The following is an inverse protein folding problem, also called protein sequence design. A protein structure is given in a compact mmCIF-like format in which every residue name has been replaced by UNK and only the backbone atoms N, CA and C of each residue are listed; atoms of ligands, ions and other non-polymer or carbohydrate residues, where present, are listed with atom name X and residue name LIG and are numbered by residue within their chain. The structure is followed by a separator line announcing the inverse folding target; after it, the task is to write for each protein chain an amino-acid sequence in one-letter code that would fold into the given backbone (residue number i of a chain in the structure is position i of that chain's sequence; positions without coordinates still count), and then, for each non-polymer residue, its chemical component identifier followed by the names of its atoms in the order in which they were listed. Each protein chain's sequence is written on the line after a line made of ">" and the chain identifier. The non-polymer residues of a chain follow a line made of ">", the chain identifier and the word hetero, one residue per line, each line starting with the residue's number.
data_IF_518666802057
#
_entry.id   IF_518666802057
#
_cell.length_a   1.000
_cell.length_b   1.000
_cell.length_c   1.000
_cell.angle_alpha   90.00
_cell.angle_beta   90.00
_cell.angle_gamma   90.00
#
_symmetry.space_group_name_H-M   'P 1'
#
loop_
_entity.id
_entity.type
_entity.pdbx_description
1 polymer ?
#
# COMPACT_ATOMS: atom_id res chain seq x y z
N UNK A 1 5.12 25.98 -5.67
CA UNK A 1 5.74 25.05 -6.06
C UNK A 1 5.63 24.83 -7.54
N UNK A 2 6.20 24.53 -8.55
CA UNK A 2 6.40 24.59 -10.26
C UNK A 2 6.37 23.18 -10.86
N UNK A 3 7.02 22.46 -9.66
CA UNK A 3 7.50 21.25 -10.59
C UNK A 3 8.02 19.79 -9.51
N UNK A 4 7.60 18.67 -9.69
CA UNK A 4 8.20 17.78 -8.54
C UNK A 4 9.32 17.78 -7.99
N UNK A 5 9.67 17.64 -6.81
CA UNK A 5 11.01 17.99 -6.26
C UNK A 5 11.54 16.91 -5.27
N UNK A 6 12.80 16.51 -5.31
CA UNK A 6 13.30 15.33 -4.31
C UNK A 6 13.92 16.12 -3.34
N UNK A 7 14.12 16.29 -2.14
CA UNK A 7 14.51 16.87 -0.66
C UNK A 7 15.43 15.92 -0.17
N UNK A 8 16.90 15.91 -0.40
CA UNK A 8 17.33 15.25 0.39
C UNK A 8 18.29 15.59 1.43
N UNK A 9 17.32 14.85 2.71
CA UNK A 9 17.90 14.78 3.91
C UNK A 9 19.11 14.35 4.91
N UNK A 10 19.42 13.38 3.77
CA UNK A 10 20.37 12.51 4.81
C UNK A 10 21.11 11.74 2.94
N UNK A 11 22.51 11.79 2.83
CA UNK A 11 23.38 11.37 1.52
C UNK A 11 23.51 10.22 2.19
N UNK A 12 23.24 8.82 1.51
CA UNK A 12 23.74 7.52 2.24
C UNK A 12 23.78 6.64 0.89
N UNK A 13 25.53 5.73 1.25
CA UNK A 13 25.85 5.00 0.42
C UNK A 13 24.70 3.72 0.55
N UNK A 14 24.46 3.21 -1.13
CA UNK A 14 23.91 2.45 -0.70
C UNK A 14 24.28 1.19 -1.79
N UNK A 15 24.36 -0.17 -1.74
CA UNK A 15 24.76 -1.32 -3.00
C UNK A 15 23.39 -1.77 -3.59
N UNK A 16 23.06 -1.24 -4.54
CA UNK A 16 22.22 -1.77 -5.54
C UNK A 16 20.80 -2.18 -4.88
N UNK A 17 20.46 -1.46 -3.88
CA UNK A 17 18.91 -1.61 -3.35
C UNK A 17 17.47 -2.34 -3.85
N UNK A 18 17.27 -3.10 -3.25
CA UNK A 18 15.29 -3.35 -3.77
C UNK A 18 14.74 -2.21 -3.45
N UNK A 19 14.26 -1.92 -4.43
CA UNK A 19 12.98 -0.92 -3.99
C UNK A 19 11.58 -1.13 -4.11
N UNK A 20 11.10 -0.75 -3.12
CA UNK A 20 10.15 -1.22 -2.45
C UNK A 20 9.09 0.12 -2.55
N UNK A 21 8.15 0.00 -3.75
CA UNK A 21 6.75 1.14 -3.40
C UNK A 21 5.62 0.79 -2.85
N UNK A 22 5.16 1.80 -1.69
CA UNK A 22 3.65 1.31 -0.89
C UNK A 22 2.71 2.52 -0.32
N UNK A 23 2.33 3.18 -1.58
CA UNK A 23 1.58 4.32 -1.64
C UNK A 23 0.29 4.55 -1.22
N UNK A 24 -0.32 4.94 -0.95
CA UNK A 24 -1.81 5.06 -0.59
C UNK A 24 -2.31 4.31 -1.33
N UNK A 25 -3.71 3.38 -1.47
CA UNK A 25 -4.21 2.77 -2.48
C UNK A 25 -5.94 1.72 -2.02
N UNK A 26 -6.20 0.71 -2.53
CA UNK A 26 -6.87 0.46 -2.10
C UNK A 26 -6.65 -0.40 -0.30
N UNK A 27 -7.61 -0.17 0.28
CA UNK A 27 -7.77 -0.78 1.37
C UNK A 27 -6.29 -0.51 2.67
N UNK A 28 -5.88 0.04 2.17
CA UNK A 28 -4.15 1.07 2.38
C UNK A 28 -3.30 0.02 2.59
N UNK A 29 -3.33 -1.24 1.98
CA UNK A 29 -2.81 -2.55 2.16
C UNK A 29 -1.54 -2.79 2.05
N UNK A 30 -0.92 -2.13 0.75
CA UNK A 30 0.45 -1.94 0.43
C UNK A 30 1.15 -1.19 1.47
N UNK A 31 0.62 -0.17 2.12
CA UNK A 31 1.00 1.25 2.57
C UNK A 31 1.42 0.86 4.30
N UNK A 32 0.09 -0.20 4.66
CA UNK A 32 0.25 -0.74 5.65
C UNK A 32 1.32 -1.59 6.11
N UNK A 33 1.92 -2.48 5.08
CA UNK A 33 2.55 -3.40 5.22
C UNK A 33 4.54 -2.39 5.12
N UNK A 34 4.35 -1.73 4.33
CA UNK A 34 5.32 -1.08 4.34
C UNK A 34 5.75 0.14 5.30
N UNK A 35 4.92 0.68 6.04
CA UNK A 35 5.62 1.24 7.58
C UNK A 35 5.16 -0.06 8.35
N UNK A 36 4.75 -1.11 8.44
CA UNK A 36 5.20 -2.25 9.46
C UNK A 36 6.73 -2.33 9.50
N UNK A 37 6.96 -2.45 7.86
CA UNK A 37 8.33 -2.57 7.83
C UNK A 37 9.54 -1.47 8.47
N UNK A 38 9.07 -0.42 7.84
CA UNK A 38 9.90 0.86 8.34
C UNK A 38 9.73 0.76 9.59
N UNK A 39 8.69 0.22 11.08
CA UNK A 39 8.88 0.91 12.01
C UNK A 39 9.20 -0.68 12.58
N UNK A 40 9.40 -1.79 12.32
CA UNK A 40 10.19 -2.89 13.15
C UNK A 40 11.54 -2.93 12.68
N UNK A 41 12.07 -2.73 11.27
CA UNK A 41 13.61 -2.50 11.09
C UNK A 41 14.26 -1.46 11.00
N UNK A 42 13.52 -0.40 11.91
CA UNK A 42 14.36 1.01 12.42
C UNK A 42 14.58 1.73 10.83
N UNK A 43 14.03 1.10 9.46
CA UNK A 43 14.25 2.22 8.22
C UNK A 43 14.46 3.86 8.40
N UNK A 44 15.47 3.90 8.03
CA UNK A 44 15.85 5.54 8.22
C UNK A 44 15.25 6.34 6.92
N UNK A 45 14.28 7.44 7.25
CA UNK A 45 13.85 8.67 6.32
C UNK A 45 15.30 9.67 6.15
N UNK A 46 15.83 9.86 4.43
CA UNK A 46 16.60 10.03 4.21
C UNK A 46 16.52 11.17 2.91
N UNK A 47 14.73 10.98 2.80
CA UNK A 47 14.72 11.89 1.60
C UNK A 47 13.07 12.15 1.20
N UNK A 48 12.77 13.28 0.81
CA UNK A 48 10.95 13.26 0.98
C UNK A 48 10.63 14.21 -0.69
N UNK A 49 9.55 13.90 -1.27
CA UNK A 49 9.16 14.09 -2.36
C UNK A 49 8.08 14.66 -2.42
N UNK A 50 7.72 16.14 -2.99
CA UNK A 50 6.82 16.95 -3.29
C UNK A 50 6.35 16.83 -4.41
N UNK A 51 5.36 17.46 -4.57
CA UNK A 51 4.67 17.82 -6.13
C UNK A 51 3.32 18.72 -6.33
N UNK A 52 3.88 19.92 -7.57
CA UNK A 52 2.07 20.65 -7.51
C UNK A 52 1.14 19.39 -8.01
N UNK A 53 1.48 18.31 -8.73
CA UNK A 53 0.63 17.21 -9.26
C UNK A 53 -0.36 16.52 -7.74
N UNK A 54 0.04 16.68 -6.15
CA UNK A 54 -0.83 16.19 -5.48
C UNK A 54 -1.59 17.02 -5.09
N UNK A 55 -2.53 16.32 -4.34
CA UNK A 55 -4.04 17.32 -4.30
C UNK A 55 -3.45 18.45 -3.06
N UNK A 56 -4.16 19.74 -3.77
CA UNK A 56 -3.94 20.92 -3.26
C UNK A 56 -4.60 21.13 -1.66
N UNK A 57 -4.23 20.68 -0.88
CA UNK A 57 -4.81 19.98 0.27
C UNK A 57 -3.48 19.87 1.76
N UNK A 58 -3.47 20.11 2.65
CA UNK A 58 -2.66 19.39 3.76
C UNK A 58 -3.48 18.33 4.82
N UNK A 59 -2.55 17.63 5.50
CA UNK A 59 -3.48 16.56 6.58
C UNK A 59 -3.06 17.92 8.04
N UNK A 60 -4.23 17.55 8.86
CA UNK A 60 -3.56 17.87 9.97
C UNK A 60 -3.50 16.66 11.07
N UNK A 61 -2.94 16.57 11.98
CA UNK A 61 -2.67 15.81 12.96
C UNK A 61 -3.14 15.98 14.23
N UNK A 62 -3.71 14.42 15.26
CA UNK A 62 -4.11 15.68 16.25
C UNK A 62 -3.78 16.52 17.41
N UNK A 63 -2.59 16.68 17.39
CA UNK A 63 -1.96 17.77 18.35
C UNK A 63 -2.59 19.38 17.14
N UNK A 64 -2.95 18.99 15.67
CA UNK A 64 -3.46 20.38 15.29
C UNK A 64 -1.61 20.63 14.50
N UNK A 65 -0.62 19.90 14.46
CA UNK A 65 0.27 20.11 13.33
C UNK A 65 -0.08 19.83 11.82
N UNK A 66 0.58 20.89 11.35
CA UNK A 66 0.21 20.65 9.50
C UNK A 66 1.23 19.75 9.09
N UNK A 67 0.89 18.79 8.19
CA UNK A 67 1.50 17.82 7.15
C UNK A 67 1.42 18.32 5.57
N UNK A 68 2.42 18.57 4.75
CA UNK A 68 2.03 18.75 3.45
C UNK A 68 1.76 17.46 2.78
N UNK A 69 1.46 17.54 1.61
CA UNK A 69 0.88 16.43 0.84
C UNK A 69 2.46 15.82 0.67
N UNK A 70 3.05 14.79 0.59
CA UNK A 70 4.60 14.16 0.27
C UNK A 70 4.55 12.74 0.34
N UNK A 71 5.72 12.39 -0.13
CA UNK A 71 6.03 10.87 -0.33
C UNK A 71 7.50 11.09 0.22
N UNK A 72 7.96 9.71 0.80
CA UNK A 72 9.16 9.71 1.94
C UNK A 72 9.58 8.54 1.31
N UNK A 73 11.08 9.05 1.57
CA UNK A 73 12.23 7.60 0.89
C UNK A 73 12.89 7.02 2.45
N UNK A 74 12.61 5.56 2.33
CA UNK A 74 13.67 5.49 3.97
C UNK A 74 14.41 4.48 3.26
N UNK A 75 15.77 4.02 4.11
CA UNK A 75 16.28 2.86 3.51
C UNK A 75 16.79 2.01 4.80
N UNK A 76 16.87 0.82 3.97
CA UNK A 76 17.81 0.32 5.26
C UNK A 76 18.81 -0.69 4.88
N UNK A 77 19.90 -0.73 5.67
CA UNK A 77 21.44 -1.76 4.94
C UNK A 77 21.51 -2.63 5.35
N UNK A 78 22.06 -3.66 4.77
CA UNK A 78 22.31 -4.92 4.92
C UNK A 78 21.82 -6.11 5.93
N UNK A 79 20.26 -5.99 5.50
CA UNK A 79 19.00 -6.50 6.36
C UNK A 79 18.77 -7.77 5.76
N UNK A 80 18.31 -8.68 6.36
CA UNK A 80 17.89 -9.79 6.13
C UNK A 80 19.17 -11.24 5.75
N UNK A 81 18.51 -12.29 5.58
CA UNK A 81 19.79 -13.07 5.30
C UNK A 81 20.44 -13.18 4.20
N UNK A 82 20.41 -12.32 2.92
CA UNK A 82 21.31 -11.82 2.18
C UNK A 82 22.11 -10.48 2.33
N UNK A 83 21.62 -10.02 3.20
CA UNK A 83 22.21 -8.57 3.89
C UNK A 83 22.13 -7.52 2.81
N UNK A 84 20.64 -7.59 2.15
CA UNK A 84 20.63 -6.82 0.70
C UNK A 84 20.01 -4.78 1.16
N UNK A 85 20.41 -4.15 0.62
CA UNK A 85 19.70 -3.06 1.22
C UNK A 85 18.76 -2.69 0.32
N UNK A 86 17.71 -1.50 1.12
CA UNK A 86 16.52 -1.64 1.02
C UNK A 86 15.84 -0.03 0.39
N UNK A 87 15.50 0.89 -0.44
CA UNK A 87 14.82 1.97 -0.64
C UNK A 87 13.44 1.47 -0.12
N UNK A 88 12.53 1.92 0.64
CA UNK A 88 10.94 2.01 1.06
C UNK A 88 10.48 3.52 0.53
N UNK A 89 9.89 3.28 -0.13
CA UNK A 89 9.18 4.66 -0.77
C UNK A 89 7.42 4.45 -0.29
N UNK A 90 6.93 5.73 1.19
CA UNK A 90 5.62 5.59 1.48
C UNK A 90 5.13 7.09 1.09
N UNK A 91 3.97 7.24 1.83
CA UNK A 91 3.51 8.69 1.35
C UNK A 91 1.56 8.97 1.62
N UNK A 92 1.49 10.08 1.83
CA UNK A 92 0.24 10.35 2.77
C UNK A 92 -0.71 10.69 1.34
N UNK A 93 0.19 10.53 0.22
CA UNK A 93 -0.86 11.04 -1.44
C UNK A 93 -0.44 10.22 -2.12
N UNK A 94 -0.75 10.64 -3.40
CA UNK A 94 -0.41 9.84 -4.94
C UNK A 94 -1.16 11.32 -6.16
N UNK A 95 -0.23 11.22 -6.98
CA UNK A 95 -0.74 11.93 -8.13
C UNK A 95 -2.50 12.02 -8.44
N UNK A 96 -2.91 13.61 -8.93
CA UNK A 96 -3.99 13.10 -8.92
C UNK A 96 -4.77 13.13 -10.16
N UNK A 97 -3.44 13.90 -11.48
CA UNK A 97 -3.65 12.97 -12.99
C UNK A 97 -2.93 12.07 -13.58
N UNK A 98 -3.46 11.81 -14.62
CA UNK A 98 -2.57 11.22 -15.55
C UNK A 98 -1.14 11.66 -15.34
N UNK A 99 -1.16 13.09 -16.18
CA UNK A 99 0.29 13.41 -16.36
C UNK A 99 1.07 13.71 -15.44
N UNK A 100 0.50 13.85 -14.15
CA UNK A 100 0.99 14.24 -12.64
C UNK A 100 1.78 13.13 -12.35
N UNK A 101 0.93 11.90 -12.51
CA UNK A 101 1.13 9.82 -11.72
C UNK A 101 2.47 10.00 -12.72
N UNK A 102 2.47 10.01 -14.02
CA UNK A 102 3.86 9.80 -14.91
C UNK A 102 5.14 10.31 -14.35
N UNK A 103 4.67 11.75 -14.41
CA UNK A 103 5.95 12.64 -13.58
C UNK A 103 6.29 12.35 -12.81
N UNK A 104 5.55 12.16 -11.45
CA UNK A 104 5.86 11.55 -10.16
C UNK A 104 7.08 10.48 -10.73
N UNK A 105 5.97 9.34 -10.85
CA UNK A 105 6.38 8.45 -11.01
C UNK A 105 8.24 8.35 -12.11
N UNK A 106 8.31 9.15 -13.15
CA UNK A 106 9.72 8.84 -13.68
C UNK A 106 10.16 10.01 -12.59
N UNK A 107 10.18 10.84 -11.66
CA UNK A 107 11.37 11.48 -10.93
C UNK A 107 11.88 10.34 -9.73
N UNK A 108 10.60 9.78 -9.70
CA UNK A 108 11.18 8.60 -8.16
C UNK A 108 12.10 8.00 -9.01
N UNK A 109 11.79 7.04 -10.26
CA UNK A 109 12.57 6.10 -10.98
C UNK A 109 14.12 6.58 -11.30
N UNK A 110 14.41 8.11 -11.93
CA UNK A 110 15.61 8.94 -12.39
C UNK A 110 16.46 8.77 -10.84
N UNK A 111 15.44 9.09 -9.44
CA UNK A 111 16.46 9.05 -8.12
C UNK A 111 16.90 8.19 -7.63
N UNK A 112 15.67 6.39 -7.85
CA UNK A 112 16.26 5.31 -7.35
C UNK A 112 17.81 4.69 -8.13
N UNK A 113 17.24 5.21 -9.22
CA UNK A 113 18.37 4.69 -10.31
C UNK A 113 20.02 5.09 -10.05
N UNK A 114 19.90 6.53 -10.00
CA UNK A 114 21.05 6.87 -9.20
C UNK A 114 21.51 6.20 -7.70
N UNK A 115 21.26 5.09 -7.40
CA UNK A 115 21.14 4.42 -6.12
C UNK A 115 21.77 2.67 -6.68
N UNK A 116 21.18 2.70 -8.33
CA UNK A 116 21.59 1.19 -8.79
C UNK A 116 20.46 0.58 -8.01
N UNK A 117 19.47 1.17 -8.07
CA UNK A 117 18.24 0.13 -8.00
C UNK A 117 17.97 -0.98 -9.09
N UNK A 118 17.88 -1.76 -9.57
CA UNK A 118 17.24 -3.15 -10.58
C UNK A 118 16.43 -3.87 -10.23
N UNK A 119 15.79 -3.58 -9.31
CA UNK A 119 14.98 -4.49 -8.77
C UNK A 119 13.72 -3.70 -7.95
N UNK A 120 12.53 -4.06 -8.48
CA UNK A 120 11.49 -2.94 -7.93
C UNK A 120 10.30 -3.95 -7.41
N UNK A 121 9.60 -3.87 -6.20
CA UNK A 121 8.62 -4.48 -5.35
C UNK A 121 7.12 -3.59 -5.59
N UNK A 122 6.20 -3.76 -5.73
CA UNK A 122 4.92 -2.31 -5.55
C UNK A 122 4.41 -3.19 -4.46
N UNK A 123 3.20 -2.41 -3.82
CA UNK A 123 2.60 -3.37 -2.95
C UNK A 123 1.15 -2.44 -2.93
N UNK A 124 0.24 -3.03 -3.57
CA UNK A 124 -1.03 -2.48 -3.04
C UNK A 124 -2.28 -3.45 -2.70
N UNK A 125 -3.50 -2.92 -2.69
CA UNK A 125 -4.96 -3.83 -2.35
C UNK A 125 -5.73 -3.99 -3.66
N UNK A 126 -6.27 -5.07 -3.53
CA UNK A 126 -6.84 -5.82 -5.07
C UNK A 126 -8.60 -5.48 -4.28
N UNK A 127 -9.66 -5.26 -4.78
CA UNK A 127 -10.76 -4.87 -4.03
C UNK A 127 -11.67 -5.89 -4.64
N UNK A 128 -12.27 -6.60 -4.13
CA UNK A 128 -13.19 -7.56 -4.38
C UNK A 128 -14.60 -6.90 -3.84
N UNK A 129 -14.75 -5.79 -3.39
CA UNK A 129 -16.26 -5.70 -3.28
C UNK A 129 -17.09 -6.26 -1.90
N UNK A 130 -16.64 -7.25 -1.66
CA UNK A 130 -17.25 -8.23 -0.43
C UNK A 130 -16.42 -8.65 0.38
N UNK A 131 -17.21 -9.03 1.49
CA UNK A 131 -16.28 -9.45 2.96
C UNK A 131 -14.89 -10.42 2.22
N UNK A 132 -13.70 -10.81 2.91
CA UNK A 132 -12.79 -11.64 2.26
C UNK A 132 -12.72 -12.55 3.70
N UNK A 133 -12.92 -13.90 3.68
CA UNK A 133 -12.55 -14.81 4.96
C UNK A 133 -11.05 -14.63 4.98
N UNK A 134 -10.16 -15.06 3.99
CA UNK A 134 -8.99 -15.36 4.18
C UNK A 134 -8.67 -14.47 3.25
N UNK A 135 -7.59 -13.41 3.23
CA UNK A 135 -6.83 -12.67 2.12
C UNK A 135 -5.72 -13.18 1.46
N UNK A 136 -6.31 -13.42 0.17
CA UNK A 136 -4.89 -14.25 -0.55
C UNK A 136 -4.00 -12.95 -1.44
N UNK A 137 -3.04 -13.20 -1.54
CA UNK A 137 -2.39 -12.01 -2.48
C UNK A 137 -2.31 -12.81 -4.07
N UNK A 138 -2.49 -11.89 -4.49
CA UNK A 138 -2.36 -11.75 -6.02
C UNK A 138 -0.61 -11.36 -6.62
N UNK A 139 -0.42 -11.25 -7.75
CA UNK A 139 0.54 -10.93 -8.12
C UNK A 139 0.85 -10.78 -9.69
N UNK A 140 1.27 -9.57 -10.45
CA UNK A 140 2.44 -9.64 -11.62
C UNK A 140 3.32 -9.33 -11.70
N UNK A 141 3.99 -9.18 -12.88
CA UNK A 141 5.81 -9.52 -13.42
C UNK A 141 6.09 -9.12 -14.21
N UNK A 142 7.24 -8.48 -14.27
CA UNK A 142 7.47 -7.72 -15.29
C UNK A 142 8.01 -9.05 -16.40
N UNK A 143 8.57 -9.98 -15.90
CA UNK A 143 9.06 -10.98 -16.44
C UNK A 143 8.51 -12.41 -16.38
N UNK A 144 8.76 -13.38 -17.09
CA UNK A 144 8.07 -14.75 -16.84
C UNK A 144 8.61 -15.69 -15.57
N UNK A 145 9.91 -15.40 -15.36
CA UNK A 145 11.03 -15.65 -14.43
C UNK A 145 10.47 -15.20 -13.18
N UNK A 146 10.11 -14.02 -13.11
CA UNK A 146 9.58 -13.24 -11.73
C UNK A 146 7.84 -13.70 -11.77
N UNK A 147 7.46 -14.30 -12.96
CA UNK A 147 5.72 -14.75 -12.65
C UNK A 147 6.25 -16.19 -11.98
N UNK A 148 6.92 -16.73 -12.32
CA UNK A 148 7.18 -18.35 -12.08
C UNK A 148 7.84 -18.33 -10.67
N UNK A 149 8.26 -17.27 -10.32
CA UNK A 149 8.74 -17.14 -8.67
C UNK A 149 7.92 -16.63 -8.07
N UNK A 150 6.83 -15.99 -8.37
CA UNK A 150 5.85 -15.58 -7.47
C UNK A 150 5.05 -16.73 -7.44
N UNK A 151 4.46 -17.79 -8.21
CA UNK A 151 3.57 -18.81 -8.06
C UNK A 151 4.24 -19.64 -7.15
N UNK A 152 5.61 -20.13 -7.19
CA UNK A 152 6.23 -21.01 -6.02
C UNK A 152 6.14 -20.24 -5.02
N UNK A 153 5.61 -18.88 -4.41
CA UNK A 153 5.12 -18.77 -3.06
C UNK A 153 3.90 -18.68 -3.17
N UNK A 154 3.64 -18.99 -3.65
CA UNK A 154 1.70 -19.17 -3.54
C UNK A 154 0.68 -17.75 -3.26
N UNK A 155 1.69 -17.21 -4.65
CA UNK A 155 0.93 -16.10 -5.23
C UNK A 155 -0.02 -16.36 -6.29
N UNK A 156 -1.00 -15.60 -6.53
CA UNK A 156 -2.31 -16.42 -7.77
C UNK A 156 -1.71 -14.94 -8.76
N UNK A 157 -1.22 -15.66 -9.94
CA UNK A 157 -1.15 -14.78 -10.71
C UNK A 157 -2.81 -13.76 -11.81
N UNK A 158 -2.07 -12.50 -11.60
CA UNK A 158 -3.35 -11.79 -11.90
C UNK A 158 -3.69 -12.09 -13.18
N UNK A 159 -5.12 -12.18 -13.00
CA UNK A 159 -5.85 -12.48 -14.78
C UNK A 159 -5.38 -10.96 -15.83
N UNK A 160 -5.34 -11.26 -16.85
CA UNK A 160 -5.55 -10.17 -17.63
C UNK A 160 -6.81 -8.66 -17.89
N UNK A 161 -7.67 -9.17 -17.13
CA UNK A 161 -9.12 -8.39 -16.85
C UNK A 161 -8.84 -6.89 -16.60
N UNK A 162 -8.30 -6.37 -16.41
CA UNK A 162 -7.40 -5.14 -15.65
C UNK A 162 -6.01 -4.95 -15.72
N UNK A 163 -6.30 -3.35 -15.84
CA UNK A 163 -4.65 -2.31 -15.50
C UNK A 163 -3.91 -2.79 -13.98
N UNK A 164 -2.93 -2.87 -13.56
CA UNK A 164 -2.59 -1.95 -12.17
C UNK A 164 -2.82 -0.32 -12.32
N UNK A 165 -3.16 0.41 -11.40
CA UNK A 165 -3.43 1.60 -11.68
C UNK A 165 -2.81 2.21 -10.53
N UNK A 166 -1.86 3.32 -10.89
CA UNK A 166 -1.13 4.20 -10.18
C UNK A 166 0.38 4.27 -10.32
N UNK A 167 1.06 4.41 -8.76
CA UNK A 167 2.35 4.48 -8.46
C UNK A 167 2.80 2.73 -8.62
N UNK A 168 1.93 1.98 -8.48
CA UNK A 168 2.08 0.51 -8.16
C UNK A 168 2.12 0.14 -9.73
N UNK A 169 1.55 0.36 -10.59
CA UNK A 169 1.30 -0.07 -12.10
C UNK A 169 2.60 0.79 -13.41
N UNK A 170 2.65 2.07 -12.67
CA UNK A 170 3.63 2.77 -13.48
C UNK A 170 5.08 2.59 -12.97
N UNK A 171 5.21 2.51 -12.23
CA UNK A 171 6.79 2.55 -11.81
C UNK A 171 7.57 0.97 -12.69
N UNK A 172 6.58 -0.11 -12.41
CA UNK A 172 6.88 -1.79 -13.03
C UNK A 172 7.27 -0.71 -14.55
N UNK A 173 6.11 -0.76 -15.42
CA UNK A 173 5.70 -0.04 -16.62
C UNK A 173 6.88 1.03 -17.47
N UNK A 174 6.79 1.73 -16.37
CA UNK A 174 8.63 2.80 -16.77
C UNK A 174 9.41 2.13 -16.53
N UNK A 175 9.28 1.26 -15.20
CA UNK A 175 11.25 0.92 -14.67
C UNK A 175 11.59 -0.53 -15.83
N UNK A 176 10.33 -1.36 -16.34
CA UNK A 176 11.11 -2.09 -17.11
C UNK A 176 11.28 -1.35 -18.50
N UNK A 177 10.54 -0.71 -18.95
CA UNK A 177 11.31 0.16 -20.00
C UNK A 177 13.04 0.91 -20.02
N UNK A 178 13.56 0.99 -18.61
CA UNK A 178 14.77 0.98 -18.21
C UNK A 178 15.82 -0.17 -17.87
N UNK A 179 15.23 -0.57 -17.67
CA UNK A 179 16.16 -2.63 -18.02
C UNK A 179 15.86 -2.69 -16.06
N UNK A 180 15.23 -1.90 -15.64
CA UNK A 180 14.65 -2.68 -14.01
C UNK A 180 13.63 -3.58 -13.83
N UNK A 181 13.52 -4.49 -13.25
CA UNK A 181 12.37 -5.78 -13.39
C UNK A 181 11.84 -5.90 -11.90
N UNK A 182 10.97 -6.41 -11.73
CA UNK A 182 9.47 -6.39 -10.86
C UNK A 182 8.46 -7.07 -11.33
N UNK A 183 7.70 -6.96 -9.19
CA UNK A 183 6.62 -7.49 -9.29
C UNK A 183 5.82 -6.65 -8.47
N UNK A 184 4.58 -6.39 -8.83
CA UNK A 184 3.48 -6.28 -8.08
C UNK A 184 3.35 -6.90 -7.31
N UNK A 185 2.55 -7.06 -5.83
CA UNK A 185 1.97 -7.92 -4.59
C UNK A 185 0.56 -7.35 -4.45
N UNK A 186 -0.46 -8.04 -4.58
CA UNK A 186 -1.60 -7.07 -4.31
C UNK A 186 -2.59 -8.31 -3.34
N UNK A 187 -2.75 -7.60 -1.82
CA UNK A 187 -3.74 -8.75 -0.61
C UNK A 187 -5.00 -8.11 -1.34
N UNK A 188 -5.51 -9.63 -1.32
CA UNK A 188 -7.04 -9.32 -1.72
C UNK A 188 -7.85 -8.73 -0.43
N UNK A 189 -8.58 -7.72 -0.46
CA UNK A 189 -9.48 -6.73 0.18
C UNK A 189 -10.68 -6.40 0.04
N UNK A 190 -11.86 -6.08 0.99
CA UNK A 190 -12.83 -5.37 0.41
C UNK A 190 -12.83 -4.45 0.00
N UNK A 191 -11.57 -3.27 0.38
CA UNK A 191 -11.38 -2.39 0.14
C UNK A 191 -12.24 -1.04 0.27
N UNK A 192 -13.05 -1.14 1.37
CA UNK A 192 -13.75 0.02 1.52
C UNK A 192 -13.65 0.36 3.17
N UNK A 193 -12.71 -0.24 3.99
CA UNK A 193 -11.96 -0.35 5.03
C UNK A 193 -10.10 -0.24 4.89
N UNK A 194 -9.52 0.12 6.19
CA UNK A 194 -8.22 0.06 6.36
C UNK A 194 -7.72 -1.54 6.29
N UNK A 195 -7.25 -2.84 5.82
CA UNK A 195 -7.25 -3.81 6.14
C UNK A 195 -5.88 -4.63 6.51
N UNK A 196 -5.62 -4.54 7.64
CA UNK A 196 -4.50 -5.22 8.14
C UNK A 196 -3.90 -6.55 8.23
N UNK A 197 -5.34 -7.42 7.53
CA UNK A 197 -5.22 -8.81 7.38
C UNK A 197 -4.66 -8.95 6.00
N UNK A 198 -5.39 -7.84 5.48
CA UNK A 198 -4.74 -8.15 3.82
C UNK A 198 -2.90 -7.93 3.61
N UNK A 199 -2.85 -7.06 4.65
CA UNK A 199 -1.52 -6.54 4.57
C UNK A 199 -0.54 -7.38 5.43
N UNK A 200 -1.31 -7.92 6.55
CA UNK A 200 -0.25 -8.91 7.10
C UNK A 200 -0.29 -10.17 5.72
N UNK A 201 -0.86 -10.44 5.28
CA UNK A 201 -1.08 -11.81 4.25
C UNK A 201 0.08 -11.42 3.17
N UNK A 202 0.01 -10.13 2.63
CA UNK A 202 1.01 -9.58 1.65
C UNK A 202 2.23 -9.68 2.39
N UNK A 203 2.46 -9.30 3.44
CA UNK A 203 3.56 -9.14 4.13
C UNK A 203 4.49 -10.36 3.89
N UNK A 204 3.71 -11.38 4.72
CA UNK A 204 4.15 -12.55 4.73
C UNK A 204 4.74 -13.51 2.95
N UNK A 205 4.18 -13.30 2.34
CA UNK A 205 4.93 -13.44 0.77
C UNK A 205 6.02 -12.63 0.94
N UNK A 206 5.57 -11.12 0.70
CA UNK A 206 7.06 -10.59 0.61
C UNK A 206 7.98 -11.07 1.26
N UNK A 207 8.02 -10.74 2.45
CA UNK A 207 9.23 -11.51 3.86
C UNK A 207 9.81 -12.73 3.08
N UNK A 208 9.27 -13.62 2.45
CA UNK A 208 9.41 -14.88 1.98
C UNK A 208 10.34 -14.97 0.66
N UNK A 209 9.71 -13.63 -0.57
CA UNK A 209 10.55 -13.25 -1.68
C UNK A 209 11.41 -13.26 -1.46
N UNK A 210 12.01 -11.97 -0.49
CA UNK A 210 13.04 -11.26 -0.06
C UNK A 210 13.96 -11.87 1.32
N UNK A 211 13.72 -12.96 1.26
CA UNK A 211 14.32 -13.59 2.77
C UNK A 211 14.56 -12.43 3.83
N UNK A 212 13.95 -11.25 4.16
CA UNK A 212 13.23 -10.86 5.43
C UNK A 212 12.59 -11.77 6.30
N UNK A 213 13.12 -11.20 7.58
CA UNK A 213 12.28 -11.85 8.97
C UNK A 213 11.62 -10.18 9.39
N UNK A 214 10.70 -10.28 9.76
CA UNK A 214 10.06 -9.06 10.34
C UNK A 214 8.63 -9.52 11.36
N UNK A 215 8.63 -9.01 12.28
CA UNK A 215 7.59 -9.31 13.22
C UNK A 215 5.90 -8.57 12.84
N UNK A 216 5.47 -9.57 12.99
CA UNK A 216 3.69 -9.38 12.70
C UNK A 216 2.74 -9.61 13.42
N UNK A 217 3.08 -9.43 14.88
CA UNK A 217 1.95 -9.43 16.34
C UNK A 217 1.79 -8.34 16.34
N UNK A 218 2.02 -7.06 15.72
CA UNK A 218 1.59 -5.72 15.93
C UNK A 218 -0.08 -5.63 14.58
N UNK A 219 0.43 -6.21 13.63
CA UNK A 219 -0.26 -6.38 12.60
C UNK A 219 -1.40 -7.40 12.50
N UNK A 220 -1.26 -8.44 13.04
CA UNK A 220 -2.35 -9.38 14.33
C UNK A 220 -2.87 -8.67 14.75
N UNK A 221 -2.72 -7.95 16.26
CA UNK A 221 -3.42 -6.74 16.69
C UNK A 221 -4.61 -6.60 15.84
N UNK A 222 -3.58 -5.06 15.26
CA UNK A 222 -4.65 -4.89 15.07
C UNK A 222 -5.93 -5.15 13.24
N UNK A 223 -5.27 -6.01 13.11
CA UNK A 223 -6.72 -6.82 12.33
C UNK A 223 -7.94 -7.70 12.92
N UNK A 224 -7.17 -8.47 14.35
CA UNK A 224 -8.40 -8.56 15.31
C UNK A 224 -9.05 -7.77 15.42
N UNK A 225 -8.65 -6.35 16.18
CA UNK A 225 -9.40 -5.01 16.50
C UNK A 225 -10.20 -4.84 15.39
N UNK A 226 -9.92 -4.64 14.08
CA UNK A 226 -10.81 -4.27 12.92
C UNK A 226 -11.97 -5.09 12.97
N UNK A 227 -11.57 -6.58 13.15
CA UNK A 227 -12.63 -7.53 12.83
C UNK A 227 -14.15 -7.42 13.99
N UNK A 228 -13.36 -7.47 15.25
CA UNK A 228 -14.22 -7.00 16.25
C UNK A 228 -15.31 -5.65 15.75
N UNK A 229 -14.53 -4.55 15.31
CA UNK A 229 -15.36 -3.64 15.10
C UNK A 229 -16.41 -3.53 13.80
N UNK A 230 -15.88 -4.69 12.46
CA UNK A 230 -16.82 -4.62 11.56
C UNK A 230 -18.08 -5.35 12.21
N UNK A 231 -17.90 -6.64 13.09
CA UNK A 231 -18.69 -7.39 13.25
C UNK A 231 -19.56 -6.69 14.17
N UNK A 232 -18.83 -6.04 15.31
CA UNK A 232 -20.18 -4.90 16.12
C UNK A 232 -20.84 -4.17 15.36
N UNK A 233 -20.53 -3.73 14.25
CA UNK A 233 -20.94 -2.45 13.69
C UNK A 233 -22.26 -4.02 12.43
N UNK A 234 -22.22 -4.24 12.39
CA UNK A 234 -22.70 -5.70 11.30
C UNK A 234 -24.01 -5.64 12.21
N UNK A 235 -23.69 -6.20 13.75
CA UNK A 235 -24.65 -6.60 14.47
C UNK A 235 -25.40 -5.78 15.07
N UNK A 236 -25.27 -4.11 15.20
CA UNK A 236 -26.03 -2.90 15.21
C UNK A 236 -26.83 -2.96 14.43
N UNK A 237 -26.28 -3.21 12.68
CA UNK A 237 -27.18 -2.97 11.75
C UNK A 237 -28.28 -4.04 11.52
N UNK A 238 -28.11 -5.13 11.53
CA UNK A 238 -29.03 -6.16 11.88
C UNK A 238 -29.83 -6.08 12.60
N UNK A 239 -29.79 -5.67 13.94
CA UNK A 239 -31.02 -5.13 15.09
C UNK A 239 -31.54 -3.84 14.73
N UNK A 240 -30.54 -3.12 13.92
CA UNK A 240 -31.55 -1.54 13.77
C UNK A 240 -32.78 -1.90 12.18
N UNK A 241 -32.27 -3.18 11.37
CA UNK A 241 -33.45 -3.50 10.45
C UNK A 241 -33.89 -4.56 11.04
N UNK A 242 -34.05 -5.34 11.89
CA UNK A 242 -35.05 -6.25 13.09
C UNK A 242 -35.67 -5.02 13.74
N UNK A 243 -35.51 -4.02 14.51
CA UNK A 243 -36.13 -3.23 14.93
C UNK A 243 -37.29 -2.17 14.18
N UNK A 244 -36.41 -2.02 12.80
CA UNK A 244 -37.43 -1.27 11.71
C UNK A 244 -38.77 -2.18 11.30
N UNK A 245 -38.19 -3.65 11.10
CA UNK A 245 -38.82 -4.57 10.36
C UNK A 245 -39.80 -5.19 11.29
N UNK A 246 -39.57 -4.98 12.79
CA UNK A 246 -41.13 -4.76 14.05
C UNK A 246 -41.77 -3.80 14.00
N UNK A 247 -41.65 -2.54 13.15
CA UNK A 247 -42.69 -2.08 13.34
C UNK A 247 -43.31 -1.49 12.13
N UNK A 248 -44.87 -2.29 11.68
CA UNK A 248 -45.65 -2.01 11.05
C UNK A 248 -46.38 -2.20 12.01
N UNK A 249 -47.18 -0.75 12.13
CA UNK A 249 -48.51 -0.64 12.64
C UNK A 249 -48.62 0.49 13.63
N UNK A 250 -48.11 1.24 14.43
CA UNK A 250 -48.94 1.72 15.24
C UNK A 250 -49.04 3.43 14.95
N UNK A 251 -48.93 3.74 13.72
CA UNK A 251 -49.67 5.14 13.34
C UNK A 251 -51.49 4.94 13.18
N UNK A 252 -52.05 5.02 14.52
CA UNK A 252 -53.50 4.86 14.33
C UNK A 252 -54.29 6.17 15.17
N UNK A 253 -54.57 7.15 13.65
CA UNK A 253 -55.58 7.66 13.96
C UNK A 253 -55.36 8.77 15.43
N UNK A 254 -55.30 9.66 15.13
CA UNK A 254 -55.06 11.03 16.18
C UNK A 254 -55.14 12.02 15.79
N UNK A 255 -55.94 12.66 14.80
CA UNK A 255 -56.04 14.52 14.55
C UNK A 255 -57.08 13.99 13.22
N UNK A 256 -58.67 14.11 13.90
CA UNK A 256 -59.64 14.83 13.17
C UNK A 256 -60.11 15.92 14.46
N UNK A 257 -60.09 17.07 13.80
CA UNK A 257 -60.41 18.47 14.89
C UNK A 257 -59.68 19.70 14.72
#
# INVERSE_FOLDING_TARGET
>A
MRKTIINVLEEVELDQPIFIEALPGIGHVGKLAADHIIDELDAIKFAELYSPSFPPQVLVDDDGIIEPMKNEFYYLKSVGEEKRDYIILIGNTQGLSPEGQYEICGMILDFVENYGVKEIYTLGGLATGQPVEVSKVYGAATNIELAKKLEKHDVILRSADGGIIGASGLLLGMGSLRGMEGVCLMGETPGYYIDAEAARALLNVLMKLLKLEVDTEKLEERAKETRKMISKAQQMEQEMIERMTLKPGEEDLRYIG
#
